data_IF_066233520338
#
_entry.id   IF_066233520338
#
_cell.length_a   1.000
_cell.length_b   1.000
_cell.length_c   1.000
_cell.angle_alpha   90.00
_cell.angle_beta   90.00
_cell.angle_gamma   90.00
#
_symmetry.space_group_name_H-M   'P 1'
#
loop_
_entity.id
_entity.type
_entity.pdbx_description
1 polymer ?
#
# COMPACT_ATOMS: atom_id res chain seq x y z
N UNK A 1 2.41 39.78 39.23
CA UNK A 1 3.58 38.62 39.31
C UNK A 1 4.03 37.94 38.19
N UNK A 2 4.87 38.52 37.07
CA UNK A 2 5.89 38.94 37.07
C UNK A 2 7.07 38.14 37.91
N UNK A 3 8.22 38.03 37.68
CA UNK A 3 9.35 37.67 36.76
C UNK A 3 10.23 36.66 36.56
N UNK A 4 10.75 36.44 34.95
CA UNK A 4 11.51 35.34 34.96
C UNK A 4 12.67 35.29 33.39
N UNK A 5 13.31 35.97 33.12
CA UNK A 5 13.77 36.18 31.69
C UNK A 5 15.15 35.39 31.64
N UNK A 6 15.40 35.44 30.33
CA UNK A 6 17.15 35.55 29.93
C UNK A 6 17.31 33.98 30.25
N UNK A 7 18.60 33.68 29.24
CA UNK A 7 19.18 34.59 28.01
C UNK A 7 19.58 33.79 26.60
N UNK A 8 19.46 34.17 25.68
CA UNK A 8 20.23 33.91 24.04
C UNK A 8 20.86 32.57 23.28
N UNK A 9 21.05 33.13 22.16
CA UNK A 9 21.40 32.50 21.12
C UNK A 9 23.38 32.15 21.19
N UNK A 10 23.31 30.95 19.96
CA UNK A 10 24.60 31.20 19.68
C UNK A 10 24.70 31.63 18.17
N UNK A 11 25.97 32.98 17.45
CA UNK A 11 25.87 33.29 16.29
C UNK A 11 27.90 33.52 16.63
N UNK A 12 28.32 33.16 15.21
CA UNK A 12 29.91 33.09 15.45
C UNK A 12 30.21 32.97 14.33
N UNK A 13 30.49 34.23 13.31
CA UNK A 13 31.19 34.62 12.05
C UNK A 13 32.38 35.01 12.07
N UNK A 14 33.14 34.52 11.58
CA UNK A 14 34.53 35.30 11.17
C UNK A 14 36.01 34.02 11.30
N UNK A 15 36.90 34.63 10.52
CA UNK A 15 37.08 35.48 9.19
C UNK A 15 38.88 34.94 9.00
N UNK A 16 39.20 34.27 7.59
CA UNK A 16 40.32 34.35 7.70
C UNK A 16 40.89 35.15 6.01
N UNK A 17 41.83 35.82 6.76
CA UNK A 17 42.75 36.82 5.72
C UNK A 17 44.01 37.34 6.28
N UNK A 18 45.00 36.50 6.20
CA UNK A 18 45.91 37.62 6.51
C UNK A 18 47.61 36.98 5.61
N UNK A 19 48.31 37.75 5.76
CA UNK A 19 49.41 37.64 4.35
C UNK A 19 50.14 37.34 4.78
N UNK A 20 51.28 36.66 4.18
CA UNK A 20 52.66 36.44 4.67
C UNK A 20 53.29 36.86 2.96
N UNK A 21 53.55 38.10 3.10
CA UNK A 21 54.92 38.74 2.40
C UNK A 21 56.04 38.25 2.81
N UNK A 22 57.22 37.93 2.14
CA UNK A 22 58.75 37.61 2.63
C UNK A 22 59.39 38.31 1.16
N UNK A 23 60.74 39.21 0.97
CA UNK A 23 61.09 39.37 -0.13
C UNK A 23 62.48 39.38 -0.15
N UNK A 24 62.78 39.05 -1.07
CA UNK A 24 64.58 39.72 -1.59
C UNK A 24 65.77 38.62 -0.75
N UNK A 25 67.13 39.11 -1.39
CA UNK A 25 67.61 38.87 -2.58
C UNK A 25 69.01 38.37 -2.66
N UNK A 26 69.60 38.26 -3.82
CA UNK A 26 70.79 37.99 -4.12
C UNK A 26 71.00 37.08 -5.79
N UNK A 27 71.60 37.47 -6.59
CA UNK A 27 72.82 38.30 -7.28
C UNK A 27 73.93 37.06 -7.43
N UNK A 28 74.38 36.39 -8.34
CA UNK A 28 75.88 36.38 -8.95
C UNK A 28 76.02 36.91 -10.50
N UNK A 29 76.95 37.26 -10.35
CA UNK A 29 77.67 37.82 -12.13
C UNK A 29 78.91 38.28 -11.89
N UNK A 30 79.59 37.25 -12.90
CA UNK A 30 81.11 37.92 -12.99
C UNK A 30 81.18 37.68 -14.98
N UNK A 31 81.41 38.92 -15.70
CA UNK A 31 82.70 39.32 -15.64
C UNK A 31 84.24 38.31 -16.09
N UNK A 32 84.58 38.61 -16.91
CA UNK A 32 84.90 39.26 -17.72
C UNK A 32 85.63 39.13 -19.17
N UNK A 33 85.94 40.07 -20.10
CA UNK A 33 86.53 39.57 -21.58
C UNK A 33 86.37 40.26 -22.75
N UNK A 34 87.14 41.58 -22.83
CA UNK A 34 86.96 42.84 -24.48
C UNK A 34 88.51 43.12 -23.63
N UNK A 35 89.55 44.03 -25.02
CA UNK A 35 88.66 43.93 -26.15
C UNK A 35 89.74 44.19 -27.19
N UNK A 36 89.28 44.95 -28.55
CA UNK A 36 90.32 45.14 -29.53
C UNK A 36 89.87 44.95 -30.97
N UNK A 37 90.08 45.32 -31.78
CA UNK A 37 90.43 45.29 -33.38
C UNK A 37 91.18 46.21 -33.99
N UNK A 38 91.55 46.16 -35.12
CA UNK A 38 90.53 45.77 -36.35
C UNK A 38 91.93 45.55 -37.94
N UNK A 39 91.29 44.65 -38.62
CA UNK A 39 91.63 44.91 -40.13
C UNK A 39 91.27 43.80 -40.99
N UNK A 40 91.24 44.05 -42.27
CA UNK A 40 90.16 43.60 -43.61
C UNK A 40 91.28 42.07 -44.04
N UNK A 41 90.36 41.09 -44.80
CA UNK A 41 90.57 40.14 -45.15
C UNK A 41 89.51 39.42 -46.35
N UNK A 42 89.95 39.37 -47.50
CA UNK A 42 89.04 38.64 -48.53
C UNK A 42 89.25 37.37 -48.57
N UNK A 43 88.32 36.54 -48.70
CA UNK A 43 88.05 35.23 -48.96
C UNK A 43 86.55 34.48 -49.26
N UNK A 44 87.05 33.50 -50.26
CA UNK A 44 85.58 33.23 -50.80
C UNK A 44 85.25 31.63 -50.22
N UNK A 45 83.64 31.84 -49.80
CA UNK A 45 83.08 30.93 -50.32
C UNK A 45 83.13 29.57 -49.39
N UNK A 46 81.64 29.28 -48.28
CA UNK A 46 81.52 27.94 -47.78
C UNK A 46 79.83 28.09 -47.75
N UNK A 47 78.99 27.00 -47.38
CA UNK A 47 77.87 26.90 -47.79
C UNK A 47 77.57 26.60 -46.33
N UNK A 48 76.67 26.91 -45.78
CA UNK A 48 76.31 26.50 -44.19
C UNK A 48 74.24 26.69 -44.42
N UNK A 49 73.95 25.41 -43.88
CA UNK A 49 72.61 25.20 -44.27
C UNK A 49 72.09 25.52 -42.56
N UNK A 50 70.87 26.10 -42.05
CA UNK A 50 70.11 25.93 -41.16
C UNK A 50 69.12 25.54 -40.82
N UNK A 51 69.63 24.56 -40.16
CA UNK A 51 68.56 23.99 -39.50
C UNK A 51 67.30 24.84 -38.84
N UNK A 52 66.33 25.16 -39.40
CA UNK A 52 64.63 25.51 -39.26
C UNK A 52 63.96 24.76 -37.98
N UNK A 53 64.10 24.99 -36.59
CA UNK A 53 63.68 24.48 -35.33
C UNK A 53 62.39 24.70 -35.90
N UNK A 54 61.21 23.74 -36.07
CA UNK A 54 60.15 23.63 -36.28
C UNK A 54 59.06 23.36 -34.88
N UNK A 55 58.36 24.00 -34.34
CA UNK A 55 57.50 24.10 -33.35
C UNK A 55 56.58 23.53 -33.53
N UNK A 56 55.78 21.86 -32.87
CA UNK A 56 54.94 21.57 -33.41
C UNK A 56 53.63 22.19 -33.12
N UNK A 57 53.38 21.72 -34.10
CA UNK A 57 51.94 22.24 -34.92
C UNK A 57 50.20 21.87 -34.27
N UNK A 58 50.09 22.29 -32.57
CA UNK A 58 49.09 21.43 -31.99
C UNK A 58 47.76 20.87 -32.86
N UNK A 59 47.44 19.72 -32.22
CA UNK A 59 46.05 18.54 -33.04
C UNK A 59 45.24 20.15 -32.64
N UNK A 60 44.85 20.61 -32.28
CA UNK A 60 43.50 21.92 -32.56
C UNK A 60 43.71 22.85 -33.64
N UNK A 61 44.71 23.14 -34.50
CA UNK A 61 45.12 23.86 -35.46
C UNK A 61 44.86 23.36 -36.32
N UNK A 62 45.03 21.72 -36.33
CA UNK A 62 44.25 21.15 -37.86
C UNK A 62 42.93 21.20 -37.90
N UNK A 63 42.32 20.83 -36.51
CA UNK A 63 40.84 20.52 -36.81
C UNK A 63 39.97 21.66 -36.86
N UNK A 64 40.66 22.61 -36.47
CA UNK A 64 40.10 24.26 -36.94
C UNK A 64 40.34 24.73 -38.37
N UNK A 65 41.89 24.25 -38.91
CA UNK A 65 41.67 24.32 -40.78
C UNK A 65 40.37 23.63 -41.23
N UNK A 66 40.23 22.05 -40.82
CA UNK A 66 39.66 21.38 -41.34
C UNK A 66 38.22 21.84 -41.14
N UNK A 67 37.51 22.64 -39.79
CA UNK A 67 36.78 23.13 -39.77
C UNK A 67 36.11 24.20 -40.61
N UNK A 68 36.81 25.14 -40.91
CA UNK A 68 36.71 26.07 -41.51
C UNK A 68 37.08 25.31 -43.51
N UNK A 69 37.69 24.46 -43.64
CA UNK A 69 37.81 24.33 -45.17
C UNK A 69 36.37 23.54 -45.33
N UNK A 70 35.67 22.72 -44.39
CA UNK A 70 34.19 21.92 -44.86
C UNK A 70 33.42 23.00 -43.88
N UNK A 71 33.32 23.89 -43.61
CA UNK A 71 32.05 24.51 -43.12
C UNK A 71 31.02 24.37 -43.56
N UNK A 72 30.73 24.53 -44.91
CA UNK A 72 29.46 24.07 -45.65
C UNK A 72 29.27 22.71 -45.52
N UNK A 73 29.28 21.96 -45.58
CA UNK A 73 29.24 20.58 -45.33
C UNK A 73 28.95 19.67 -43.99
N UNK A 74 29.76 20.80 -42.88
CA UNK A 74 29.39 20.34 -41.50
C UNK A 74 28.50 21.39 -41.26
N UNK A 75 27.60 22.30 -41.93
CA UNK A 75 26.38 22.70 -41.59
C UNK A 75 25.36 22.08 -42.05
N UNK A 76 25.15 21.72 -43.02
CA UNK A 76 24.85 20.74 -43.87
C UNK A 76 24.30 19.15 -42.97
N UNK A 77 25.19 19.00 -42.85
CA UNK A 77 25.05 17.73 -42.11
C UNK A 77 24.45 17.97 -40.69
N UNK A 78 25.02 19.40 -40.14
CA UNK A 78 24.24 20.13 -38.83
C UNK A 78 22.39 20.03 -39.04
N UNK A 79 21.97 20.19 -40.15
CA UNK A 79 20.89 20.23 -40.32
C UNK A 79 20.42 19.47 -40.66
N UNK A 80 20.88 18.30 -41.13
CA UNK A 80 20.22 17.13 -41.33
C UNK A 80 20.31 16.62 -40.23
N UNK A 81 21.35 16.39 -39.29
CA UNK A 81 21.59 15.67 -38.38
C UNK A 81 20.14 16.36 -37.12
N UNK A 82 20.29 17.54 -37.14
CA UNK A 82 18.93 18.44 -36.38
C UNK A 82 17.40 17.93 -36.88
N UNK A 83 17.46 18.02 -37.99
CA UNK A 83 16.23 17.15 -38.80
C UNK A 83 15.47 16.16 -38.12
N UNK A 84 16.58 15.33 -38.56
CA UNK A 84 16.11 14.05 -37.59
C UNK A 84 16.66 13.79 -36.56
N UNK A 85 17.47 14.38 -35.45
CA UNK A 85 17.36 13.94 -34.29
C UNK A 85 16.10 15.18 -33.19
N UNK A 86 15.71 16.29 -33.63
CA UNK A 86 14.80 17.00 -32.65
C UNK A 86 13.31 16.41 -33.18
N UNK A 87 12.77 15.62 -33.98
CA UNK A 87 11.58 14.55 -34.05
C UNK A 87 11.67 13.74 -33.39
N UNK A 88 13.17 12.57 -32.89
CA UNK A 88 13.23 11.56 -32.76
C UNK A 88 13.29 11.76 -31.34
N UNK A 89 13.87 12.95 -30.35
CA UNK A 89 13.92 13.44 -29.32
C UNK A 89 12.77 13.53 -28.83
N UNK A 90 11.89 14.44 -29.33
CA UNK A 90 10.86 14.90 -28.76
C UNK A 90 9.49 13.62 -29.18
N UNK A 91 9.64 13.03 -30.07
CA UNK A 91 8.62 12.12 -30.43
C UNK A 91 8.49 10.87 -29.97
N UNK A 92 9.93 10.28 -29.70
CA UNK A 92 10.32 9.30 -29.30
C UNK A 92 10.85 8.96 -27.93
N UNK A 93 11.82 9.80 -27.67
CA UNK A 93 12.70 9.92 -26.42
C UNK A 93 12.27 10.33 -25.48
N UNK A 94 11.73 11.06 -25.07
CA UNK A 94 10.85 12.04 -24.30
C UNK A 94 9.44 11.11 -23.76
N UNK A 95 8.22 10.48 -25.07
CA UNK A 95 7.22 9.67 -24.45
C UNK A 95 8.06 8.01 -24.04
N UNK A 96 9.35 7.95 -24.20
CA UNK A 96 9.86 6.50 -23.36
C UNK A 96 10.10 7.26 -22.21
N UNK A 97 11.04 7.38 -22.07
CA UNK A 97 11.37 8.06 -20.64
C UNK A 97 10.10 8.61 -19.68
N UNK A 98 9.17 9.06 -20.28
CA UNK A 98 8.30 9.64 -19.01
C UNK A 98 7.36 8.29 -18.66
N UNK A 99 7.21 7.29 -19.59
CA UNK A 99 6.15 6.12 -19.84
C UNK A 99 7.06 5.13 -18.79
N UNK A 100 8.29 5.55 -18.76
CA UNK A 100 9.03 4.13 -17.85
C UNK A 100 9.42 4.95 -16.66
N UNK A 101 9.45 6.29 -16.13
CA UNK A 101 8.96 6.89 -14.92
C UNK A 101 7.86 6.44 -14.28
N UNK A 102 6.85 6.36 -15.20
CA UNK A 102 5.49 5.73 -14.49
C UNK A 102 5.39 4.39 -14.53
N UNK A 103 6.10 3.54 -15.48
CA UNK A 103 5.91 2.14 -14.90
C UNK A 103 7.11 1.75 -13.54
N UNK A 104 7.98 2.52 -13.70
CA UNK A 104 9.00 2.48 -11.91
C UNK A 104 8.91 3.08 -11.11
N UNK A 105 7.95 4.06 -11.13
CA UNK A 105 7.40 4.59 -10.20
C UNK A 105 6.27 3.56 -8.97
N UNK A 106 7.02 3.53 -7.59
CA UNK A 106 6.13 3.05 -6.47
C UNK A 106 5.17 4.10 -5.91
N UNK A 107 3.59 3.38 -6.00
CA UNK A 107 2.43 4.38 -5.50
C UNK A 107 2.10 3.47 -4.21
N UNK A 108 3.25 3.78 -3.07
CA UNK A 108 2.25 3.30 -1.80
C UNK A 108 1.18 3.89 -1.22
N UNK A 109 0.22 3.03 -0.76
CA UNK A 109 -1.35 3.25 -0.72
C UNK A 109 -0.96 3.45 1.09
N UNK A 110 -1.60 4.37 1.23
CA UNK A 110 -1.39 4.65 2.73
C UNK A 110 -2.91 4.81 3.58
N UNK A 111 -3.88 4.79 3.22
CA UNK A 111 -5.14 4.49 3.59
C UNK A 111 -6.24 3.97 2.16
N UNK A 112 -7.58 3.96 2.73
CA UNK A 112 -8.30 3.17 1.65
C UNK A 112 -9.49 3.36 2.84
N UNK A 113 -10.93 3.86 2.16
CA UNK A 113 -12.01 3.63 2.86
C UNK A 113 -12.74 2.98 2.07
N UNK A 114 -13.86 2.26 2.04
CA UNK A 114 -14.96 1.84 0.94
C UNK A 114 -16.33 1.86 2.04
N UNK A 115 -17.29 2.64 1.61
CA UNK A 115 -18.10 3.49 2.53
C UNK A 115 -19.54 3.59 1.75
N UNK A 116 -20.73 3.70 2.55
CA UNK A 116 -21.69 3.39 1.53
C UNK A 116 -22.18 2.62 0.47
N UNK A 117 -21.99 1.30 1.01
CA UNK A 117 -22.27 0.30 0.13
C UNK A 117 -24.04 0.36 -0.54
N UNK A 118 -23.84 0.53 -1.81
CA UNK A 118 -25.39 -0.23 -2.38
C UNK A 118 -25.33 -1.12 -3.02
N UNK A 119 -26.08 -2.32 -3.68
CA UNK A 119 -26.37 -3.23 -4.14
C UNK A 119 -25.25 -2.98 -5.84
N UNK A 120 -25.45 -1.86 -6.60
CA UNK A 120 -24.56 -1.38 -7.39
C UNK A 120 -23.40 -0.41 -7.49
N UNK A 121 -23.15 0.27 -6.04
CA UNK A 121 -22.47 1.28 -6.42
C UNK A 121 -21.84 1.53 -4.93
N UNK A 122 -20.51 1.99 -4.96
CA UNK A 122 -19.78 2.31 -3.17
C UNK A 122 -19.53 4.13 -3.41
N UNK A 123 -19.01 4.41 -2.21
CA UNK A 123 -18.39 5.44 -1.91
C UNK A 123 -16.72 5.47 -1.22
N UNK A 124 -15.82 5.52 -2.32
CA UNK A 124 -14.48 5.33 -1.89
C UNK A 124 -13.81 6.51 -1.54
N UNK A 125 -12.83 6.64 -0.35
CA UNK A 125 -11.36 6.84 -0.28
C UNK A 125 -10.00 6.73 -0.66
N UNK A 126 -8.89 7.45 -0.73
CA UNK A 126 -7.91 6.69 -1.04
C UNK A 126 -7.15 7.81 -0.68
N UNK A 127 -5.67 7.50 0.06
CA UNK A 127 -4.34 8.29 0.53
C UNK A 127 -3.51 7.45 -0.41
N UNK A 128 -2.92 8.14 -1.15
CA UNK A 128 -1.31 7.17 -1.32
C UNK A 128 -0.29 8.58 -1.71
N UNK A 129 0.84 8.02 -2.10
CA UNK A 129 1.85 9.44 -2.28
C UNK A 129 2.46 8.36 -3.57
N UNK A 130 3.14 9.96 -4.17
CA UNK A 130 3.84 9.31 -5.72
C UNK A 130 5.23 10.48 -5.30
N UNK A 131 6.69 9.69 -5.71
CA UNK A 131 7.44 10.47 -5.60
C UNK A 131 8.56 10.69 -7.45
N UNK A 132 8.14 12.01 -7.89
CA UNK A 132 8.42 12.33 -8.71
C UNK A 132 9.96 12.98 -8.88
N UNK A 133 11.41 12.58 -9.47
CA UNK A 133 12.38 13.05 -10.15
C UNK A 133 12.83 14.51 -9.56
N UNK A 134 13.69 14.57 -9.03
CA UNK A 134 14.07 16.16 -8.27
C UNK A 134 14.38 16.90 -9.39
N UNK A 135 13.75 18.04 -9.70
CA UNK A 135 13.42 19.13 -10.45
C UNK A 135 12.95 18.99 -11.69
N UNK A 136 11.94 17.86 -11.89
CA UNK A 136 11.03 17.61 -12.35
C UNK A 136 9.25 18.30 -11.76
N UNK A 137 8.38 18.80 -12.81
CA UNK A 137 6.94 19.41 -11.97
C UNK A 137 6.20 18.63 -13.52
N UNK A 138 5.17 17.99 -13.10
CA UNK A 138 4.53 17.03 -14.26
C UNK A 138 3.39 17.51 -14.14
N UNK A 139 2.08 18.04 -14.67
CA UNK A 139 1.34 17.86 -14.34
C UNK A 139 0.34 17.05 -15.14
N UNK A 140 -0.72 15.95 -14.45
CA UNK A 140 -1.07 14.76 -15.05
C UNK A 140 -2.70 15.40 -15.34
N UNK A 141 -3.12 15.14 -16.46
CA UNK A 141 -4.39 15.28 -16.92
C UNK A 141 -5.22 14.77 -16.28
N UNK A 142 -6.92 15.49 -15.73
CA UNK A 142 -7.75 13.98 -15.46
C UNK A 142 -7.67 12.83 -16.31
N UNK A 143 -8.31 11.57 -15.68
CA UNK A 143 -8.43 10.11 -15.96
C UNK A 143 -9.38 9.54 -15.29
N UNK A 144 -9.54 8.37 -15.72
CA UNK A 144 -10.56 6.86 -15.03
C UNK A 144 -9.77 5.94 -14.82
N UNK A 145 -9.30 5.48 -13.80
CA UNK A 145 -8.59 4.53 -13.74
C UNK A 145 -9.36 3.10 -13.68
N UNK A 146 -9.47 2.16 -14.46
CA UNK A 146 -10.32 1.13 -14.37
C UNK A 146 -9.66 0.17 -13.63
N UNK A 147 -10.24 -0.37 -12.65
CA UNK A 147 -9.72 -1.46 -11.64
C UNK A 147 -10.01 -2.74 -12.19
N UNK A 148 -9.28 -4.32 -11.92
CA UNK A 148 -10.04 -4.86 -12.67
C UNK A 148 -8.96 -6.23 -12.09
N UNK A 149 -8.86 -7.60 -12.46
CA UNK A 149 -8.41 -8.64 -12.08
C UNK A 149 -7.09 -9.13 -12.60
N UNK A 150 -5.70 -8.86 -12.70
CA UNK A 150 -4.77 -8.93 -13.73
C UNK A 150 -5.22 -10.19 -14.23
N UNK A 151 -5.31 -11.41 -13.74
CA UNK A 151 -5.72 -13.04 -13.95
C UNK A 151 -6.66 -13.18 -14.87
N UNK A 152 -7.53 -12.40 -15.41
CA UNK A 152 -8.73 -12.31 -16.18
C UNK A 152 -8.27 -11.57 -17.57
N UNK A 153 -9.00 -12.75 -18.43
CA UNK A 153 -8.85 -12.08 -19.98
C UNK A 153 -9.72 -12.38 -20.84
N UNK A 154 -10.20 -11.89 -21.62
CA UNK A 154 -9.43 -10.14 -21.58
C UNK A 154 -10.33 -9.18 -20.44
N UNK A 155 -9.13 -8.45 -20.67
CA UNK A 155 -9.53 -7.98 -19.49
C UNK A 155 -11.03 -7.11 -19.31
N UNK A 156 -11.56 -7.31 -17.51
CA UNK A 156 -12.91 -6.79 -17.20
C UNK A 156 -12.56 -6.12 -16.08
N UNK A 157 -12.80 -4.44 -16.22
CA UNK A 157 -12.84 -3.51 -15.10
C UNK A 157 -14.27 -4.01 -14.31
N UNK A 158 -14.35 -4.05 -13.00
CA UNK A 158 -14.85 -4.02 -12.15
C UNK A 158 -15.49 -2.82 -11.35
N UNK A 159 -14.62 -1.86 -11.08
CA UNK A 159 -15.18 -0.66 -11.01
C UNK A 159 -14.30 0.70 -11.91
N UNK A 160 -14.19 1.67 -11.40
CA UNK A 160 -13.69 3.03 -12.07
C UNK A 160 -13.35 3.64 -10.98
N UNK A 161 -12.23 3.86 -11.16
CA UNK A 161 -11.95 5.73 -9.71
C UNK A 161 -11.62 6.75 -10.66
N UNK A 162 -12.41 7.98 -10.63
CA UNK A 162 -12.39 8.74 -11.24
C UNK A 162 -10.67 9.93 -10.68
N UNK A 163 -9.73 10.05 -11.30
CA UNK A 163 -8.59 11.19 -10.63
C UNK A 163 -8.85 12.21 -11.34
N UNK A 164 -8.59 12.95 -10.50
CA UNK A 164 -8.91 14.52 -10.79
C UNK A 164 -7.23 14.62 -11.10
N UNK A 165 -6.96 16.29 -12.44
CA UNK A 165 -6.02 16.01 -12.78
C UNK A 165 -4.94 16.66 -11.72
N UNK A 166 -3.65 16.42 -11.69
CA UNK A 166 -2.85 16.30 -10.14
C UNK A 166 -1.50 17.27 -10.42
N UNK A 167 -0.86 17.70 -9.90
CA UNK A 167 0.35 18.70 -10.17
C UNK A 167 1.55 17.63 -9.25
N UNK A 168 2.32 17.46 -9.62
CA UNK A 168 2.91 16.49 -9.08
C UNK A 168 4.80 17.28 -8.71
N UNK A 169 5.82 17.12 -7.84
CA UNK A 169 6.80 17.82 -8.02
C UNK A 169 7.52 16.99 -6.40
N UNK A 170 8.85 16.15 -6.44
CA UNK A 170 9.48 15.51 -5.79
C UNK A 170 8.21 14.88 -4.83
N UNK A 171 8.23 14.26 -3.78
CA UNK A 171 7.48 13.54 -2.99
C UNK A 171 6.24 14.54 -3.07
N UNK A 172 5.09 13.83 -3.71
CA UNK A 172 3.61 14.35 -3.40
C UNK A 172 2.45 13.55 -2.88
N UNK A 173 2.17 13.91 -2.12
CA UNK A 173 0.84 13.30 -1.65
C UNK A 173 -0.41 13.28 -2.18
N UNK A 174 -1.64 12.02 -2.75
CA UNK A 174 -2.81 11.99 -3.57
C UNK A 174 -3.61 11.80 -2.84
N UNK A 175 -4.34 12.29 -2.58
CA UNK A 175 -6.04 11.93 -1.48
C UNK A 175 -7.22 12.20 -2.63
N UNK A 176 -8.08 11.03 -2.94
CA UNK A 176 -9.12 11.07 -3.13
C UNK A 176 -10.29 11.36 -1.87
N UNK A 177 -11.14 11.66 -2.00
CA UNK A 177 -12.19 11.58 -0.92
C UNK A 177 -13.40 12.03 -1.62
N UNK A 178 -14.53 10.98 -0.91
CA UNK A 178 -15.70 10.20 -1.07
C UNK A 178 -16.41 10.40 -2.55
N UNK A 179 -15.32 9.69 -3.37
CA UNK A 179 -16.27 9.65 -4.86
C UNK A 179 -16.93 8.31 -4.56
N UNK A 180 -17.72 8.21 -5.28
CA UNK A 180 -19.05 6.97 -5.40
C UNK A 180 -18.71 6.41 -6.63
N UNK A 181 -18.80 5.38 -7.21
CA UNK A 181 -18.78 4.94 -8.37
C UNK A 181 -19.50 3.35 -8.33
N UNK A 182 -19.95 3.55 -9.56
CA UNK A 182 -20.55 1.98 -9.94
C UNK A 182 -19.87 0.99 -10.17
N UNK A 183 -20.60 -0.63 -9.71
CA UNK A 183 -19.94 -1.71 -9.71
C UNK A 183 -20.39 -2.31 -11.29
N UNK A 184 -19.10 -2.15 -12.11
CA UNK A 184 -19.45 -2.45 -13.55
C UNK A 184 -19.67 -4.24 -13.55
N UNK A 185 -18.57 -4.73 -12.97
CA UNK A 185 -18.96 -6.70 -12.94
C UNK A 185 -18.64 -6.78 -11.11
N UNK A 186 -20.19 -7.16 -11.16
CA UNK A 186 -20.29 -7.59 -9.31
C UNK A 186 -19.26 -9.06 -9.64
N UNK A 187 -19.25 -9.80 -10.00
CA UNK A 187 -18.42 -11.09 -9.87
C UNK A 187 -16.98 -11.22 -10.25
N UNK A 188 -16.45 -9.74 -10.89
CA UNK A 188 -14.85 -9.50 -11.04
C UNK A 188 -14.84 -8.77 -9.58
N UNK A 189 -15.61 -8.01 -9.04
CA UNK A 189 -15.61 -7.25 -7.55
C UNK A 189 -15.72 -8.08 -6.58
N UNK A 190 -16.56 -9.31 -6.09
CA UNK A 190 -16.36 -10.20 -5.41
C UNK A 190 -15.16 -10.94 -5.09
N UNK A 191 -14.93 -11.38 -6.58
CA UNK A 191 -13.26 -12.02 -6.22
C UNK A 191 -12.30 -10.82 -6.48
N UNK A 192 -12.01 -9.82 -6.34
CA UNK A 192 -11.30 -8.95 -5.94
C UNK A 192 -11.43 -9.10 -4.43
N UNK A 193 -12.50 -8.53 -3.99
CA UNK A 193 -12.98 -8.23 -2.92
C UNK A 193 -12.76 -9.93 -1.41
N UNK A 194 -12.80 -11.15 -2.11
CA UNK A 194 -12.19 -12.63 -2.05
C UNK A 194 -10.78 -12.66 -2.09
N UNK A 195 -10.31 -11.95 -3.08
CA UNK A 195 -8.62 -11.99 -2.80
C UNK A 195 -7.71 -11.37 -1.95
N UNK A 196 -8.64 -9.77 -1.28
CA UNK A 196 -8.92 -9.17 -0.21
C UNK A 196 -8.53 -9.63 1.19
N UNK A 197 -9.90 -10.60 1.24
CA UNK A 197 -10.06 -11.06 2.69
C UNK A 197 -9.87 -12.30 2.94
N UNK A 198 -9.38 -12.97 2.08
CA UNK A 198 -8.59 -14.41 1.63
C UNK A 198 -7.28 -14.50 2.43
N UNK A 199 -6.28 -13.39 1.76
CA UNK A 199 -4.96 -13.70 1.37
C UNK A 199 -4.67 -12.23 2.73
N UNK A 200 -3.32 -13.16 3.15
CA UNK A 200 -2.36 -11.90 3.83
C UNK A 200 -1.98 -10.77 3.13
N UNK A 201 -1.66 -10.62 1.42
CA UNK A 201 -1.45 -9.94 0.91
C UNK A 201 -2.25 -10.12 -0.41
N UNK A 202 -2.70 -9.04 -1.47
CA UNK A 202 -3.47 -9.19 -2.44
C UNK A 202 -2.75 -8.17 -3.77
N UNK A 203 -3.16 -8.42 -4.87
CA UNK A 203 -3.07 -7.22 -5.70
C UNK A 203 -3.85 -6.17 -6.65
N UNK A 204 -4.11 -5.03 -6.23
CA UNK A 204 -4.90 -4.17 -6.54
C UNK A 204 -4.25 -3.79 -8.30
N UNK A 205 -5.23 -4.07 -8.88
CA UNK A 205 -4.93 -3.86 -10.24
C UNK A 205 -5.09 -2.68 -10.94
N UNK A 206 -4.30 -1.61 -11.33
CA UNK A 206 -5.30 -0.54 -12.05
C UNK A 206 -4.82 -0.03 -13.29
N UNK A 207 -5.69 0.19 -14.30
CA UNK A 207 -5.34 0.76 -16.02
C UNK A 207 -5.97 2.11 -15.71
N UNK A 208 -5.50 2.79 -16.75
CA UNK A 208 -5.86 3.98 -17.68
C UNK A 208 -5.10 5.14 -18.51
N UNK A 209 -5.78 6.09 -19.46
CA UNK A 209 -4.83 6.49 -20.50
C UNK A 209 -4.47 7.81 -19.99
N UNK A 210 -4.10 8.72 -19.85
CA UNK A 210 -3.81 10.12 -19.73
C UNK A 210 -2.80 11.07 -20.36
N UNK A 211 -2.73 12.05 -20.71
CA UNK A 211 -1.35 12.94 -20.87
C UNK A 211 -1.26 13.85 -19.78
N UNK A 212 0.36 13.60 -19.51
CA UNK A 212 1.33 14.03 -18.94
C UNK A 212 1.48 15.51 -19.39
N UNK A 213 2.05 16.95 -18.84
CA UNK A 213 2.38 18.02 -19.45
C UNK A 213 3.65 18.26 -18.24
N UNK A 214 4.98 18.32 -19.46
CA UNK A 214 6.19 18.78 -18.44
C UNK A 214 6.25 20.18 -19.05
N UNK A 215 6.01 21.24 -18.33
CA UNK A 215 6.24 22.46 -19.16
C UNK A 215 5.17 22.52 -19.74
N UNK A 216 5.18 22.98 -21.00
CA UNK A 216 4.45 23.02 -22.84
C UNK A 216 4.92 21.43 -23.17
N UNK A 217 5.70 20.64 -23.08
CA UNK A 217 5.48 19.19 -23.39
C UNK A 217 4.66 18.58 -23.06
N UNK A 218 3.68 18.14 -24.02
CA UNK A 218 2.63 17.10 -23.91
C UNK A 218 3.22 15.54 -24.08
N UNK A 219 2.91 14.66 -23.34
CA UNK A 219 3.03 13.64 -23.67
C UNK A 219 2.29 12.33 -23.28
N UNK A 220 1.44 11.05 -23.73
CA UNK A 220 0.71 10.72 -23.78
C UNK A 220 1.15 9.36 -22.54
N UNK A 221 0.31 9.09 -21.38
CA UNK A 221 1.11 8.00 -20.72
C UNK A 221 -0.45 6.67 -20.36
N UNK A 222 0.02 5.31 -20.59
CA UNK A 222 -0.46 4.54 -19.52
C UNK A 222 -0.15 4.02 -18.45
N UNK A 223 -1.03 4.27 -17.72
CA UNK A 223 -0.96 3.84 -16.10
C UNK A 223 -1.30 1.61 -16.68
N UNK A 224 -0.23 1.16 -16.27
CA UNK A 224 -0.42 -0.22 -16.53
C UNK A 224 -0.13 -1.08 -14.49
N UNK A 225 -1.21 -0.91 -13.68
CA UNK A 225 -0.26 -0.62 -12.54
C UNK A 225 -0.70 -2.16 -11.37
N UNK A 226 0.14 -2.57 -10.86
CA UNK A 226 -0.46 -3.71 -10.14
C UNK A 226 0.61 -3.06 -8.60
N UNK A 227 -0.41 -3.23 -7.59
CA UNK A 227 -0.30 -2.74 -6.30
C UNK A 227 -0.15 -3.72 -5.02
N UNK A 228 1.15 -4.01 -4.52
CA UNK A 228 0.72 -5.28 -3.31
C UNK A 228 0.33 -4.25 -2.39
N UNK A 229 -1.26 -4.95 -1.61
CA UNK A 229 -1.42 -4.57 -0.66
C UNK A 229 -1.82 -5.75 0.70
N UNK A 230 -1.63 -5.68 2.14
CA UNK A 230 -2.25 -6.29 2.74
C UNK A 230 -3.75 -6.32 3.14
N UNK A 231 -4.22 -7.93 2.82
CA UNK A 231 -5.41 -8.20 3.33
C UNK A 231 -6.01 -8.60 4.51
N UNK A 232 -7.11 -9.03 4.60
CA UNK A 232 -7.51 -9.31 5.95
C UNK A 232 -7.25 -10.31 6.97
N UNK A 233 -6.21 -11.68 6.25
CA UNK A 233 -5.54 -12.70 6.62
C UNK A 233 -6.76 -13.35 7.38
N UNK A 234 -7.98 -13.64 6.58
CA UNK A 234 -9.07 -14.01 7.27
C UNK A 234 -9.86 -13.91 8.51
N UNK A 235 -9.61 -12.61 8.90
CA UNK A 235 -9.75 -12.01 10.48
C UNK A 235 -9.12 -12.87 11.32
N UNK A 236 -8.06 -13.72 10.70
CA UNK A 236 -7.20 -14.42 12.02
C UNK A 236 -6.78 -13.34 13.21
N UNK A 237 -7.00 -13.78 14.38
CA UNK A 237 -6.77 -13.51 15.66
C UNK A 237 -8.26 -12.95 16.18
N UNK A 238 -9.19 -13.34 15.12
CA UNK A 238 -10.43 -13.23 15.82
C UNK A 238 -10.72 -13.67 17.30
N UNK A 239 -11.49 -12.79 18.30
CA UNK A 239 -11.96 -12.83 19.72
C UNK A 239 -13.35 -12.68 19.90
N UNK A 240 -13.77 -13.55 20.79
CA UNK A 240 -14.98 -13.34 21.59
C UNK A 240 -14.31 -12.98 23.28
N UNK A 241 -14.25 -11.84 23.32
CA UNK A 241 -13.28 -11.41 24.86
C UNK A 241 -14.60 -11.33 25.85
N UNK A 242 -15.62 -11.46 25.59
CA UNK A 242 -16.70 -11.69 26.54
C UNK A 242 -17.64 -12.59 25.87
N UNK A 243 -18.36 -13.33 26.41
CA UNK A 243 -19.89 -13.46 26.49
C UNK A 243 -20.89 -14.26 27.86
N UNK A 244 -21.86 -14.05 27.53
CA UNK A 244 -22.85 -14.40 28.90
C UNK A 244 -24.26 -14.53 27.98
N UNK A 245 -24.99 -15.47 28.66
CA UNK A 245 -26.35 -16.07 28.10
C UNK A 245 -27.21 -15.23 29.01
N UNK A 246 -28.27 -14.59 27.47
CA UNK A 246 -29.36 -13.37 29.12
C UNK A 246 -30.21 -14.92 28.62
N UNK A 247 -30.83 -15.34 30.23
CA UNK A 247 -32.01 -15.81 30.78
C UNK A 247 -32.89 -15.04 31.57
N UNK A 248 -33.86 -14.30 31.26
CA UNK A 248 -34.77 -14.78 30.24
C UNK A 248 -34.00 -13.62 29.26
N UNK A 249 -34.45 -14.13 27.62
CA UNK A 249 -33.82 -12.90 26.77
C UNK A 249 -34.32 -11.75 26.90
N UNK A 250 -33.09 -11.04 26.48
CA UNK A 250 -33.75 -9.53 26.39
C UNK A 250 -34.67 -9.21 25.28
N UNK A 251 -35.17 -7.84 25.50
CA UNK A 251 -36.36 -6.84 24.72
C UNK A 251 -36.53 -7.40 23.04
N UNK A 252 -35.32 -7.44 22.76
CA UNK A 252 -34.64 -7.69 21.09
C UNK A 252 -34.61 -9.33 20.84
N UNK A 253 -34.93 -10.39 21.83
CA UNK A 253 -35.18 -11.84 21.30
C UNK A 253 -34.01 -11.96 21.73
N UNK A 254 -32.38 -11.68 22.02
CA UNK A 254 -31.32 -12.29 21.64
C UNK A 254 -30.73 -12.67 23.34
N UNK A 255 -30.29 -14.24 23.17
CA UNK A 255 -30.26 -14.97 24.66
C UNK A 255 -28.89 -14.82 24.87
N UNK A 256 -27.91 -14.21 23.34
CA UNK A 256 -26.04 -14.54 23.81
C UNK A 256 -26.00 -13.17 23.83
N UNK A 257 -25.35 -12.41 24.91
CA UNK A 257 -24.85 -11.24 24.76
C UNK A 257 -23.38 -11.11 25.23
N UNK A 258 -22.22 -10.24 23.98
CA UNK A 258 -21.09 -10.36 24.18
C UNK A 258 -19.96 -9.15 23.50
N UNK A 259 -18.79 -9.31 23.37
CA UNK A 259 -18.31 -8.26 22.86
C UNK A 259 -17.36 -9.60 22.32
N UNK A 260 -16.56 -8.66 20.92
CA UNK A 260 -15.51 -9.86 19.89
C UNK A 260 -14.97 -8.22 19.28
N UNK A 261 -13.99 -9.04 18.99
CA UNK A 261 -12.72 -7.87 18.29
C UNK A 261 -12.55 -8.59 17.22
N UNK A 262 -12.85 -7.35 16.06
CA UNK A 262 -12.48 -7.80 14.99
C UNK A 262 -10.86 -7.77 14.02
N UNK A 263 -9.79 -8.35 14.02
CA UNK A 263 -8.95 -7.68 13.47
C UNK A 263 -9.03 -7.44 12.06
N UNK A 264 -8.18 -5.99 11.25
CA UNK A 264 -7.91 -5.79 9.92
C UNK A 264 -6.52 -5.33 9.56
N UNK A 265 -5.68 -6.70 9.47
CA UNK A 265 -4.30 -6.19 8.87
C UNK A 265 -4.00 -4.90 7.36
N UNK A 266 -5.20 -4.79 6.71
CA UNK A 266 -5.20 -3.71 5.16
C UNK A 266 -5.51 -2.64 5.98
N UNK A 267 -4.60 -1.63 5.22
CA UNK A 267 -4.64 -0.43 5.40
C UNK A 267 -6.36 0.15 4.77
N UNK A 268 -7.21 -0.80 4.74
CA UNK A 268 -8.57 -0.77 4.19
C UNK A 268 -9.34 -0.12 5.44
N UNK A 269 -10.76 0.53 5.37
CA UNK A 269 -11.33 0.80 6.48
C UNK A 269 -12.98 0.86 5.42
N UNK A 270 -13.68 -0.88 6.22
CA UNK A 270 -14.84 -0.85 5.11
C UNK A 270 -16.18 -0.39 6.18
N UNK A 271 -17.13 -0.17 5.23
CA UNK A 271 -18.13 -0.24 6.44
C UNK A 271 -19.09 -1.15 5.59
N UNK A 272 -19.49 -2.34 6.40
CA UNK A 272 -20.08 -3.62 6.34
C UNK A 272 -21.48 -3.35 6.79
N UNK A 273 -21.94 -2.57 7.52
CA UNK A 273 -23.23 -2.42 8.51
C UNK A 273 -23.64 -3.55 9.19
N UNK A 274 -24.75 -3.74 9.17
CA UNK A 274 -25.62 -4.36 10.00
C UNK A 274 -25.01 -6.03 9.79
N UNK A 275 -24.01 -7.25 10.02
CA UNK A 275 -23.37 -8.18 9.67
C UNK A 275 -24.14 -9.16 10.88
N UNK A 276 -24.68 -10.27 10.10
CA UNK A 276 -25.44 -11.35 10.56
C UNK A 276 -24.63 -12.79 10.25
N UNK A 277 -23.97 -13.42 11.29
CA UNK A 277 -23.71 -14.77 11.08
C UNK A 277 -24.32 -15.88 11.89
N UNK A 278 -23.87 -16.79 11.51
CA UNK A 278 -24.43 -18.42 11.44
C UNK A 278 -23.14 -18.87 12.71
N UNK A 279 -23.90 -19.36 13.82
CA UNK A 279 -22.87 -19.53 15.26
C UNK A 279 -22.74 -21.05 15.30
N UNK A 280 -21.89 -22.04 15.38
CA UNK A 280 -21.55 -23.81 15.05
C UNK A 280 -20.55 -23.64 15.68
N UNK A 281 -21.06 -25.04 16.16
CA UNK A 281 -19.77 -25.41 16.21
C UNK A 281 -19.92 -26.91 15.60
N UNK A 282 -18.62 -26.93 15.24
CA UNK A 282 -18.20 -27.96 13.88
C UNK A 282 -19.48 -27.67 12.71
N UNK A 283 -20.09 -28.56 11.92
CA UNK A 283 -20.76 -28.35 11.12
C UNK A 283 -22.20 -27.97 11.80
N UNK A 284 -22.33 -28.15 12.75
CA UNK A 284 -23.99 -28.28 13.82
C UNK A 284 -24.07 -26.26 14.09
N UNK A 285 -25.53 -25.49 13.54
CA UNK A 285 -25.90 -24.07 13.67
C UNK A 285 -26.49 -24.71 14.94
N UNK A 286 -26.20 -23.70 15.56
CA UNK A 286 -26.95 -23.82 17.27
C UNK A 286 -27.24 -22.17 17.58
N UNK A 287 -27.13 -21.43 16.32
CA UNK A 287 -27.72 -20.18 16.03
C UNK A 287 -27.34 -19.03 15.57
N UNK A 288 -27.46 -17.77 15.99
CA UNK A 288 -26.84 -16.57 15.07
C UNK A 288 -26.15 -15.58 15.80
N UNK A 289 -25.79 -14.74 15.22
CA UNK A 289 -24.66 -13.57 16.01
C UNK A 289 -24.76 -12.35 14.93
N UNK A 290 -25.35 -11.25 15.31
CA UNK A 290 -25.37 -9.54 14.44
C UNK A 290 -24.37 -8.98 15.58
N UNK A 291 -23.89 -8.36 14.61
CA UNK A 291 -23.09 -7.40 14.86
C UNK A 291 -23.84 -6.10 14.11
N UNK A 292 -24.47 -5.03 14.59
CA UNK A 292 -24.76 -3.72 14.54
C UNK A 292 -23.48 -2.48 13.99
N UNK A 293 -23.63 -2.25 12.94
CA UNK A 293 -23.13 -1.05 12.05
C UNK A 293 -21.35 -1.15 12.08
N UNK A 294 -21.21 -2.87 11.88
CA UNK A 294 -19.86 -2.76 11.43
C UNK A 294 -19.01 -1.97 10.88
N UNK A 295 -18.22 -1.29 11.23
CA UNK A 295 -17.24 -0.30 10.86
C UNK A 295 -15.44 -0.61 10.69
N UNK A 296 -14.99 -1.52 10.01
CA UNK A 296 -13.77 -2.73 10.10
C UNK A 296 -13.19 -1.46 9.81
N UNK A 297 -12.16 -0.75 10.63
CA UNK A 297 -11.00 0.01 10.45
C UNK A 297 -9.77 -0.54 10.37
N UNK A 298 -8.88 -0.70 10.37
CA UNK A 298 -7.00 -0.49 10.25
C UNK A 298 -6.82 -1.00 11.66
N UNK A 299 -6.48 -2.31 12.24
CA UNK A 299 -6.30 -2.71 13.48
C UNK A 299 -7.61 -3.66 14.25
N UNK A 300 -7.42 -3.29 15.49
CA UNK A 300 -8.28 -4.29 16.50
C UNK A 300 -9.56 -4.03 16.29
N UNK A 301 -11.06 -4.20 15.53
CA UNK A 301 -12.29 -3.43 15.82
C UNK A 301 -13.02 -4.24 17.29
N UNK A 302 -13.05 -3.90 18.68
CA UNK A 302 -13.90 -4.02 19.20
C UNK A 302 -15.54 -3.86 19.35
N UNK A 303 -16.35 -4.52 18.97
CA UNK A 303 -17.95 -4.83 18.48
C UNK A 303 -18.41 -5.30 19.71
N UNK A 304 -19.77 -5.17 19.74
CA UNK A 304 -21.07 -5.53 20.95
C UNK A 304 -21.76 -6.96 19.76
N UNK A 305 -21.55 -7.93 20.02
CA UNK A 305 -22.20 -9.13 19.51
C UNK A 305 -23.31 -9.63 20.52
N UNK A 306 -24.37 -9.55 19.46
CA UNK A 306 -25.67 -10.10 20.07
C UNK A 306 -26.31 -11.29 19.35
N UNK A 307 -27.19 -12.49 20.32
CA UNK A 307 -27.26 -13.74 19.27
C UNK A 307 -28.75 -14.37 20.17
N UNK A 308 -28.76 -15.13 18.64
CA UNK A 308 -29.91 -16.40 19.11
C UNK A 308 -29.40 -17.56 19.59
N UNK A 309 -29.18 -18.16 20.12
CA UNK A 309 -28.91 -19.40 20.71
C UNK A 309 -29.59 -20.46 20.35
N UNK A 310 -30.30 -21.61 20.04
CA UNK A 310 -31.11 -22.88 20.22
C UNK A 310 -30.76 -24.07 21.18
N UNK A 311 -30.65 -23.21 22.75
CA UNK A 311 -30.17 -24.04 23.88
C UNK A 311 -30.98 -25.13 23.95
N UNK A 312 -31.96 -25.61 23.67
CA UNK A 312 -32.99 -26.78 23.13
C UNK A 312 -31.85 -27.44 22.19
N UNK A 313 -31.42 -27.09 21.21
CA UNK A 313 -30.86 -28.03 20.18
C UNK A 313 -29.26 -28.02 20.70
N UNK A 314 -28.79 -27.50 21.31
CA UNK A 314 -27.86 -27.19 21.38
C UNK A 314 -27.74 -28.74 22.88
N UNK A 315 -28.53 -28.42 23.75
CA UNK A 315 -28.75 -29.67 24.89
C UNK A 315 -28.92 -30.76 23.77
N UNK A 316 -30.01 -31.34 23.27
CA UNK A 316 -30.25 -32.11 22.66
C UNK A 316 -28.59 -32.59 21.59
N UNK A 317 -27.72 -32.04 21.30
CA UNK A 317 -26.76 -32.16 20.32
C UNK A 317 -25.45 -31.90 21.52
N UNK A 318 -25.44 -32.16 22.85
CA UNK A 318 -24.33 -31.85 23.35
C UNK A 318 -23.12 -33.07 23.37
N UNK A 319 -23.80 -34.55 23.01
CA UNK A 319 -22.69 -35.45 22.90
C UNK A 319 -22.08 -35.23 21.51
N UNK A 320 -22.39 -35.10 21.01
CA UNK A 320 -21.64 -34.56 19.20
C UNK A 320 -21.03 -33.24 19.41
N UNK A 321 -21.50 -32.56 20.57
CA UNK A 321 -20.33 -31.21 20.54
C UNK A 321 -19.51 -31.65 21.72
N UNK A 322 -19.57 -32.43 22.41
CA UNK A 322 -18.49 -33.04 23.85
C UNK A 322 -17.27 -33.41 22.74
N UNK A 323 -17.85 -34.18 21.91
CA UNK A 323 -16.83 -35.16 21.35
C UNK A 323 -16.25 -33.97 20.36
N UNK A 324 -16.54 -32.94 19.22
CA UNK A 324 -15.60 -32.29 18.42
C UNK A 324 -15.01 -31.29 19.50
N UNK A 325 -15.61 -30.98 20.69
CA UNK A 325 -14.20 -29.89 21.29
C UNK A 325 -13.70 -30.40 22.74
N UNK A 326 -13.20 -31.71 22.22
CA UNK A 326 -13.03 -32.50 23.22
C UNK A 326 -11.47 -32.45 23.65
N UNK A 327 -10.66 -30.91 22.92
CA UNK A 327 -9.52 -30.55 23.14
C UNK A 327 -9.55 -29.03 23.60
N UNK A 328 -10.40 -28.54 23.61
CA UNK A 328 -11.23 -26.91 24.04
C UNK A 328 -11.62 -27.18 25.24
N UNK A 329 -12.34 -27.88 25.48
CA UNK A 329 -13.20 -28.32 26.89
C UNK A 329 -11.81 -28.63 27.82
N UNK A 330 -10.64 -29.58 27.40
CA UNK A 330 -9.53 -29.50 28.31
C UNK A 330 -9.34 -28.61 28.88
N UNK A 331 -9.68 -27.12 28.35
CA UNK A 331 -8.97 -25.85 28.63
C UNK A 331 -9.82 -25.37 29.20
N UNK A 332 -11.33 -25.77 29.37
CA UNK A 332 -12.13 -25.15 30.16
C UNK A 332 -12.74 -24.40 28.79
N UNK A 333 -12.35 -24.56 27.38
CA UNK A 333 -13.14 -23.58 26.58
C UNK A 333 -14.31 -24.25 25.43
N UNK A 334 -14.76 -23.67 24.88
CA UNK A 334 -15.71 -24.23 23.59
C UNK A 334 -15.13 -23.45 22.19
N UNK A 335 -14.49 -24.35 21.30
CA UNK A 335 -14.52 -23.34 19.75
C UNK A 335 -15.58 -22.98 19.54
N UNK A 336 -15.89 -22.05 19.02
CA UNK A 336 -17.36 -21.50 18.42
C UNK A 336 -16.81 -21.23 16.99
N UNK A 337 -17.68 -21.23 16.10
CA UNK A 337 -17.23 -20.87 14.78
C UNK A 337 -18.46 -20.63 14.41
N UNK A 338 -18.17 -19.33 13.72
CA UNK A 338 -18.73 -18.55 12.42
C UNK A 338 -18.62 -18.33 11.54
N UNK A 339 -19.65 -18.67 10.42
CA UNK A 339 -20.04 -18.08 8.90
C UNK A 339 -20.55 -16.72 8.70
N UNK A 340 -20.20 -16.15 7.55
CA UNK A 340 -21.12 -14.85 6.97
C UNK A 340 -23.01 -15.71 7.02
N UNK A 341 -23.70 -14.90 7.00
CA UNK A 341 -25.00 -15.28 6.53
C UNK A 341 -25.62 -14.00 5.78
N UNK A 342 -25.61 -12.82 6.31
CA UNK A 342 -26.27 -11.85 5.45
C UNK A 342 -25.45 -10.07 5.86
N UNK A 343 -25.49 -9.41 5.20
CA UNK A 343 -24.43 -8.10 5.06
C UNK A 343 -25.47 -6.90 4.75
N UNK A 344 -26.24 -6.17 5.43
CA UNK A 344 -27.24 -4.97 5.41
C UNK A 344 -26.89 -4.03 5.45
N UNK A 345 -27.09 -3.05 4.83
CA UNK A 345 -26.45 -1.45 4.66
C UNK A 345 -27.43 -0.84 4.02
N UNK A 346 -27.98 0.18 5.09
CA UNK A 346 -29.11 1.64 5.17
C UNK A 346 -30.44 0.71 4.71
N UNK A 347 -30.57 -0.61 5.07
CA UNK A 347 -31.87 -1.26 4.44
C UNK A 347 -31.83 -2.50 3.87
N UNK A 348 -30.43 -2.24 2.75
CA UNK A 348 -30.23 -3.48 0.85
C UNK A 348 -29.67 -4.36 1.78
N UNK A 349 -29.43 -5.59 0.63
CA UNK A 349 -28.63 -6.19 1.13
C UNK A 349 -27.50 -6.47 0.34
N UNK A 350 -26.15 -6.38 0.59
CA UNK A 350 -25.28 -6.36 -0.10
C UNK A 350 -24.42 -7.35 -0.41
N UNK A 351 -24.76 -8.26 -1.53
CA UNK A 351 -25.03 -8.97 -2.29
C UNK A 351 -23.28 -9.39 -2.09
N UNK A 352 -22.39 -8.75 -2.15
CA UNK A 352 -20.88 -9.02 -2.98
C UNK A 352 -20.10 -9.06 -1.88
N UNK A 353 -20.57 -8.49 -0.14
CA UNK A 353 -19.87 -8.67 0.83
C UNK A 353 -20.97 -9.95 1.49
N UNK A 354 -22.03 -10.46 1.02
CA UNK A 354 -22.53 -11.76 1.78
C UNK A 354 -21.46 -12.71 0.63
N UNK A 355 -21.71 -13.03 -0.37
CA UNK A 355 -20.53 -13.58 -1.29
C UNK A 355 -19.32 -13.89 -1.05
N UNK A 356 -18.63 -13.27 -0.39
CA UNK A 356 -17.20 -13.22 0.31
C UNK A 356 -17.43 -13.80 1.66
N UNK A 357 -18.34 -13.52 2.85
CA UNK A 357 -18.17 -13.35 4.12
C UNK A 357 -19.32 -14.80 3.58
N UNK A 358 -19.80 -15.15 3.63
CA UNK A 358 -20.86 -16.77 3.67
C UNK A 358 -19.72 -17.80 3.48
N UNK A 359 -18.81 -17.77 3.26
CA UNK A 359 -17.49 -18.74 2.94
C UNK A 359 -16.57 -18.42 3.93
N UNK A 360 -16.56 -17.36 4.61
CA UNK A 360 -15.83 -17.50 5.59
C UNK A 360 -15.92 -17.79 6.82
N UNK A 361 -15.38 -19.16 6.99
CA UNK A 361 -15.50 -19.65 8.23
C UNK A 361 -14.07 -19.13 9.45
N UNK A 362 -15.05 -18.34 10.50
CA UNK A 362 -13.81 -17.60 11.46
C UNK A 362 -14.13 -18.46 13.11
N UNK A 363 -13.23 -18.98 13.47
CA UNK A 363 -13.37 -19.66 15.15
C UNK A 363 -12.70 -18.73 16.39
N UNK A 364 -13.39 -18.97 17.51
CA UNK A 364 -13.16 -18.26 18.51
C UNK A 364 -13.11 -19.22 19.63
N UNK A 365 -11.91 -19.62 20.79
CA UNK A 365 -12.62 -20.33 21.97
C UNK A 365 -13.10 -19.07 22.76
N UNK A 366 -14.42 -20.14 23.49
CA UNK A 366 -15.27 -19.17 24.59
C UNK A 366 -15.13 -19.79 25.90
N UNK A 367 -14.76 -19.49 26.77
CA UNK A 367 -14.61 -19.62 28.14
C UNK A 367 -15.72 -20.46 28.75
N UNK A 368 -16.61 -21.61 28.42
CA UNK A 368 -17.33 -22.37 29.26
C UNK A 368 -18.19 -22.14 30.49
N UNK A 369 -16.99 -21.69 31.12
CA UNK A 369 -17.55 -21.60 33.03
C UNK A 369 -18.31 -20.39 33.29
N UNK A 370 -17.69 -19.21 32.21
CA UNK A 370 -18.83 -18.19 32.04
C UNK A 370 -19.59 -18.01 31.53
N UNK A 371 -19.93 -18.80 30.62
CA UNK A 371 -21.45 -18.72 30.18
C UNK A 371 -22.36 -19.82 30.87
N UNK A 372 -21.82 -20.94 30.96
CA UNK A 372 -22.44 -21.95 32.04
C UNK A 372 -22.99 -21.57 33.33
N UNK A 373 -22.21 -20.50 34.24
CA UNK A 373 -22.25 -20.69 35.54
C UNK A 373 -23.56 -19.69 35.89
N UNK A 374 -23.51 -18.51 34.91
CA UNK A 374 -24.35 -17.76 34.93
C UNK A 374 -25.90 -18.02 34.48
N UNK A 375 -25.54 -19.46 34.13
CA UNK A 375 -27.13 -19.64 32.68
C UNK A 375 -27.60 -20.83 33.86
N UNK A 376 -26.68 -21.85 34.36
CA UNK A 376 -27.37 -23.05 34.74
C UNK A 376 -27.68 -22.52 36.36
N UNK A 377 -27.33 -21.68 37.02
CA UNK A 377 -27.77 -20.79 38.14
C UNK A 377 -29.49 -20.44 37.85
N UNK A 378 -29.81 -20.07 36.79
CA UNK A 378 -31.22 -19.06 36.19
C UNK A 378 -31.90 -20.52 35.52
N UNK A 379 -31.40 -21.50 34.72
CA UNK A 379 -32.27 -22.82 34.54
C UNK A 379 -32.86 -23.56 35.41
N UNK A 380 -31.71 -23.93 36.83
CA UNK A 380 -31.94 -24.73 37.35
C UNK A 380 -33.27 -24.24 38.81
N UNK A 381 -32.77 -22.89 38.55
CA UNK A 381 -34.33 -22.39 39.37
C UNK A 381 -35.63 -22.43 38.92
N UNK A 382 -35.46 -22.51 37.17
CA UNK A 382 -36.82 -22.63 36.52
C UNK A 382 -37.36 -23.78 35.58
N UNK A 383 -36.20 -24.91 35.94
CA UNK A 383 -36.79 -26.63 35.66
C UNK A 383 -35.82 -27.23 35.98
N UNK A 384 -35.99 -28.50 36.79
CA UNK A 384 -35.66 -29.50 37.55
C UNK A 384 -34.83 -30.18 36.84
N UNK A 385 -35.82 -30.54 35.26
CA UNK A 385 -35.63 -31.55 34.80
C UNK A 385 -34.26 -32.04 33.79
N UNK A 386 -33.53 -30.64 33.63
CA UNK A 386 -32.61 -30.20 33.02
C UNK A 386 -31.41 -30.73 33.32
N UNK A 387 -31.12 -31.09 34.76
CA UNK A 387 -30.53 -31.75 35.68
C UNK A 387 -30.18 -33.38 35.21
N UNK A 388 -31.32 -34.05 35.35
CA UNK A 388 -30.79 -35.25 34.54
C UNK A 388 -30.82 -35.26 33.18
N UNK A 389 -30.78 -34.74 32.40
CA UNK A 389 -30.74 -35.00 30.81
C UNK A 389 -28.83 -34.29 31.07
N UNK A 390 -28.50 -33.38 31.76
CA UNK A 390 -27.04 -33.29 31.67
C UNK A 390 -26.27 -34.75 32.43
N UNK A 391 -26.94 -34.78 33.55
CA UNK A 391 -26.07 -35.73 34.74
C UNK A 391 -26.10 -37.30 33.42
N UNK A 392 -26.98 -37.29 32.48
CA UNK A 392 -26.98 -38.49 31.83
C UNK A 392 -26.16 -38.28 30.32
N UNK A 393 -26.08 -37.39 29.77
CA UNK A 393 -25.23 -37.12 29.36
C UNK A 393 -23.85 -37.27 29.40
N UNK A 394 -23.27 -36.62 30.60
CA UNK A 394 -22.04 -36.60 31.20
C UNK A 394 -21.94 -38.49 31.56
N UNK A 395 -22.54 -39.12 31.52
CA UNK A 395 -22.49 -40.54 32.21
C UNK A 395 -22.09 -41.16 30.38
N UNK A 396 -22.80 -41.22 29.79
CA UNK A 396 -22.68 -41.22 28.74
C UNK A 396 -21.31 -41.40 27.77
N UNK A 397 -20.88 -39.85 27.90
CA UNK A 397 -19.62 -39.23 27.30
C UNK A 397 -18.06 -40.22 28.34
N UNK A 398 -18.50 -40.25 29.45
CA UNK A 398 -17.87 -41.50 30.59
C UNK A 398 -18.07 -42.64 30.33
N UNK A 399 -18.74 -43.35 29.35
CA UNK A 399 -18.60 -44.43 29.02
C UNK A 399 -18.13 -44.69 27.89
N UNK A 400 -18.10 -43.70 26.90
CA UNK A 400 -17.25 -44.40 25.75
C UNK A 400 -16.14 -43.93 25.95
N UNK A 401 -15.62 -43.06 26.42
CA UNK A 401 -13.97 -42.51 26.77
C UNK A 401 -13.27 -44.17 27.87
N UNK A 402 -14.36 -44.61 28.31
CA UNK A 402 -13.68 -46.31 28.79
C UNK A 402 -13.90 -47.57 28.06
N UNK A 403 -14.30 -47.80 26.81
CA UNK A 403 -14.17 -48.72 25.93
C UNK A 403 -12.94 -48.42 24.76
N UNK A 404 -12.17 -47.50 24.77
CA UNK A 404 -10.77 -47.89 24.06
C UNK A 404 -10.04 -47.64 24.62
N UNK A 405 -9.54 -48.47 25.73
CA UNK A 405 -8.40 -49.02 26.57
C UNK A 405 -8.20 -50.41 26.71
#
# INVERSE_FOLDING_TARGET
MAIGESDRPFDSSSAWRESIDSDSPGKEKQRAGEPSGPRGGSGVGARSRDPRYNKPRGFWTRILKHFKRYWLCYGLLGIIFLAIFLPVFFLVIIPAIAQRLVNDASIPIHSAAIMQPTPDSLMFSLSASLNVPLGLSVRIDPLNLSLFNRDVKPRKPYVTAPLNGLRLKGKSDITITNQTTKILDEEQFTKFLSNAVYSKRFILSAYGKTTAHLGKIKVSLTLDKDIELNGLDMLNGFSIDAARLALPPEDDGSNLVGKATLPNYSVVTFALGNVTLNLKVDDLILGNGTINNVLLKPGNNSVPLRGVVDIPNAIRNIGPILAAETEALSQGNVMISASGNSTIYDGEHISYYEKVLNNLTISANVPILKVLFGSISGLVSSNPDVMQNVTDALRQANLSSSQDM
#
